data_IF_846617807339
#
_entry.id   IF_846617807339
#
_cell.length_a   1.000
_cell.length_b   1.000
_cell.length_c   1.000
_cell.angle_alpha   90.00
_cell.angle_beta   90.00
_cell.angle_gamma   90.00
#
_symmetry.space_group_name_H-M   'P 1'
#
loop_
_entity.id
_entity.type
_entity.pdbx_description
1 polymer ?
#
# COMPACT_ATOMS: atom_id res chain seq x y z
N UNK A 1 -17.00 11.56 25.76
CA UNK A 1 -16.17 12.63 26.50
C UNK A 1 -16.01 13.28 25.21
N UNK A 2 -16.41 14.30 25.03
CA UNK A 2 -15.69 15.26 23.59
C UNK A 2 -14.53 16.31 24.12
N UNK A 3 -13.55 15.38 23.48
CA UNK A 3 -12.13 16.34 23.77
C UNK A 3 -11.92 17.00 22.69
N UNK A 4 -11.40 18.41 22.96
CA UNK A 4 -11.42 18.94 21.48
C UNK A 4 -9.63 18.68 21.28
N UNK A 5 -9.42 18.78 20.13
CA UNK A 5 -8.00 18.79 19.54
C UNK A 5 -7.16 19.62 19.81
N UNK A 6 -7.18 20.91 20.32
CA UNK A 6 -6.39 21.57 21.20
C UNK A 6 -5.95 21.08 22.50
N UNK A 7 -7.14 20.41 23.17
CA UNK A 7 -6.79 19.77 24.59
C UNK A 7 -6.16 18.82 24.56
N UNK A 8 -6.07 18.02 23.29
CA UNK A 8 -5.58 16.82 23.44
C UNK A 8 -3.43 17.49 23.03
N UNK A 9 -3.61 18.18 21.91
CA UNK A 9 -2.10 19.18 21.91
C UNK A 9 -1.78 19.74 23.06
N UNK A 10 -2.65 20.81 24.12
CA UNK A 10 -1.95 20.55 25.30
C UNK A 10 -1.27 19.41 26.13
N UNK A 11 -2.39 18.81 26.47
CA UNK A 11 -1.85 17.47 27.29
C UNK A 11 -0.59 16.80 26.60
N UNK A 12 -0.53 16.77 25.46
CA UNK A 12 0.87 16.30 24.76
C UNK A 12 2.10 17.28 25.22
N UNK A 13 2.20 18.06 25.15
CA UNK A 13 2.93 19.14 25.69
C UNK A 13 3.12 19.18 27.07
N UNK A 14 1.93 19.10 27.84
CA UNK A 14 2.69 19.01 29.31
C UNK A 14 2.88 17.82 29.61
N UNK A 15 3.38 16.27 28.95
CA UNK A 15 3.84 15.59 28.84
C UNK A 15 5.31 15.60 28.55
N UNK A 16 5.93 16.89 28.07
CA UNK A 16 6.96 17.21 27.52
C UNK A 16 7.13 17.13 26.06
N UNK A 17 6.39 16.94 25.40
CA UNK A 17 6.64 16.66 23.91
C UNK A 17 6.01 17.75 23.01
N UNK A 18 6.65 18.06 22.33
CA UNK A 18 6.37 18.58 21.14
C UNK A 18 4.89 19.21 20.46
N UNK A 19 4.37 18.01 20.27
CA UNK A 19 3.44 17.80 20.28
C UNK A 19 2.04 16.22 19.64
N UNK A 20 1.16 16.27 19.55
CA UNK A 20 0.28 15.16 19.27
C UNK A 20 1.14 13.77 18.58
N UNK A 21 2.02 14.34 17.29
CA UNK A 21 2.52 13.50 16.46
C UNK A 21 3.80 12.85 17.26
N UNK A 22 4.61 14.06 17.94
CA UNK A 22 5.65 13.28 18.60
C UNK A 22 5.12 12.07 19.97
N UNK A 23 4.00 12.84 20.51
CA UNK A 23 4.01 11.67 21.29
C UNK A 23 3.36 10.71 21.20
N UNK A 24 2.94 10.59 20.15
CA UNK A 24 2.43 8.94 19.34
C UNK A 24 3.28 8.52 18.94
N UNK A 25 4.18 9.00 18.60
CA UNK A 25 5.72 8.51 17.44
C UNK A 25 6.42 7.58 18.81
N UNK A 26 6.88 8.35 20.44
CA UNK A 26 7.01 8.02 21.35
C UNK A 26 6.16 7.00 22.01
N UNK A 27 4.58 6.65 22.03
CA UNK A 27 4.09 5.73 22.30
C UNK A 27 4.37 4.45 21.19
N UNK A 28 4.71 4.88 20.34
CA UNK A 28 4.32 3.77 19.51
C UNK A 28 5.74 2.78 20.02
N UNK A 29 6.89 4.20 20.23
CA UNK A 29 8.50 3.24 20.75
C UNK A 29 8.01 2.37 21.92
N UNK A 30 7.33 3.20 22.97
CA UNK A 30 7.11 2.27 24.49
C UNK A 30 6.10 0.99 23.74
N UNK A 31 5.09 1.09 23.04
CA UNK A 31 3.84 0.34 23.00
C UNK A 31 4.71 -0.94 22.31
N UNK A 32 5.97 -0.81 21.41
CA UNK A 32 6.46 -2.26 21.05
C UNK A 32 6.93 -2.70 22.18
N UNK A 33 6.59 -3.98 22.89
CA UNK A 33 6.83 -4.49 24.14
C UNK A 33 8.00 -5.03 23.03
N UNK A 34 9.51 -5.47 23.34
CA UNK A 34 10.52 -6.07 22.79
C UNK A 34 9.84 -7.96 22.58
N UNK A 35 8.90 -7.94 22.11
CA UNK A 35 8.43 -9.58 21.37
C UNK A 35 9.88 -9.48 20.62
N UNK A 36 10.84 -10.45 21.53
CA UNK A 36 12.48 -11.03 20.94
C UNK A 36 12.72 -9.77 20.04
N UNK A 37 14.28 -9.27 21.23
CA UNK A 37 14.85 -8.75 20.96
C UNK A 37 15.33 -9.05 19.11
N UNK A 38 15.02 -7.74 17.95
CA UNK A 38 15.04 -8.06 16.91
C UNK A 38 16.50 -8.69 16.25
N UNK A 39 17.15 -10.00 16.66
CA UNK A 39 17.76 -10.67 15.59
C UNK A 39 18.52 -9.41 14.91
N UNK A 40 19.90 -9.66 15.52
CA UNK A 40 20.35 -8.51 14.54
C UNK A 40 20.20 -9.03 12.95
N UNK A 41 19.42 -8.00 12.38
CA UNK A 41 18.78 -8.31 10.79
C UNK A 41 19.84 -8.63 10.48
N UNK A 42 20.29 -9.98 9.39
CA UNK A 42 21.56 -9.80 8.24
C UNK A 42 21.35 -9.40 7.47
N UNK A 43 22.28 -8.48 5.98
CA UNK A 43 21.78 -8.17 4.81
C UNK A 43 21.13 -9.58 4.20
N UNK A 44 21.28 -10.85 4.30
CA UNK A 44 21.04 -11.95 3.68
C UNK A 44 19.35 -12.41 3.68
N UNK A 45 18.82 -11.58 5.58
CA UNK A 45 17.58 -11.85 5.34
C UNK A 45 16.61 -11.38 4.70
N UNK A 46 17.14 -10.22 3.73
CA UNK A 46 16.49 -9.27 2.37
C UNK A 46 15.96 -10.37 1.36
N UNK A 47 17.23 -11.32 1.11
CA UNK A 47 16.97 -12.18 -0.10
C UNK A 47 15.72 -13.21 0.54
N UNK A 48 15.59 -13.61 1.75
CA UNK A 48 15.19 -14.26 2.33
C UNK A 48 13.05 -14.06 2.18
N UNK A 49 13.80 -12.65 2.39
CA UNK A 49 11.71 -11.93 2.47
C UNK A 49 11.49 -12.14 1.32
N UNK A 50 12.68 -11.90 -0.02
CA UNK A 50 11.96 -11.63 -1.25
C UNK A 50 11.56 -13.22 -1.59
N UNK A 51 12.18 -14.00 -1.17
CA UNK A 51 11.87 -15.76 -1.68
C UNK A 51 10.45 -15.85 -1.19
N UNK A 52 10.79 -15.62 0.30
CA UNK A 52 8.87 -15.54 0.90
C UNK A 52 7.99 -14.90 0.50
N UNK A 53 7.96 -14.16 -0.52
CA UNK A 53 7.15 -12.90 -0.76
C UNK A 53 6.64 -13.48 -2.07
N UNK A 54 7.41 -14.53 -3.01
CA UNK A 54 7.18 -15.08 -4.37
C UNK A 54 6.04 -15.93 -3.73
N UNK A 55 6.68 -16.95 -2.52
CA UNK A 55 5.76 -18.13 -2.15
C UNK A 55 4.50 -18.18 -1.70
N UNK A 56 4.28 -16.80 -1.26
CA UNK A 56 2.91 -16.25 -0.82
C UNK A 56 1.97 -15.87 -1.99
N UNK A 57 2.19 -15.41 -3.42
CA UNK A 57 1.41 -15.26 -4.26
C UNK A 57 0.73 -16.33 -4.90
N UNK A 58 -0.55 -15.97 -4.54
CA UNK A 58 -2.11 -17.13 -5.10
C UNK A 58 -1.59 -17.02 -6.65
N UNK A 59 -1.80 -17.45 -7.55
CA UNK A 59 -1.87 -17.60 -8.76
C UNK A 59 -3.19 -17.05 -9.00
N UNK A 60 -4.36 -17.88 -8.77
CA UNK A 60 -5.95 -17.40 -8.73
C UNK A 60 -5.83 -16.03 -8.29
N UNK A 61 -5.06 -15.41 -7.57
CA UNK A 61 -5.06 -13.78 -7.08
C UNK A 61 -4.98 -12.90 -8.30
N UNK A 62 -3.74 -13.14 -8.74
CA UNK A 62 -2.94 -12.62 -9.93
C UNK A 62 -3.94 -12.36 -10.76
N UNK A 63 -4.66 -13.57 -11.40
CA UNK A 63 -5.36 -13.66 -12.60
C UNK A 63 -6.53 -12.78 -12.05
N UNK A 64 -7.30 -12.70 -10.99
CA UNK A 64 -8.26 -11.80 -10.31
C UNK A 64 -7.84 -10.24 -10.53
N UNK A 65 -6.69 -9.81 -10.03
CA UNK A 65 -6.27 -8.57 -10.12
C UNK A 65 -5.92 -8.29 -11.13
N UNK A 66 -5.41 -8.93 -12.19
CA UNK A 66 -5.17 -8.87 -13.63
C UNK A 66 -6.33 -8.55 -14.42
N UNK A 67 -7.39 -9.52 -14.30
CA UNK A 67 -8.46 -8.97 -14.91
C UNK A 67 -9.24 -7.49 -14.31
N UNK A 68 -9.22 -7.30 -13.12
CA UNK A 68 -9.63 -6.25 -12.22
C UNK A 68 -8.66 -4.97 -13.30
N UNK A 69 -7.82 -4.96 -13.28
CA UNK A 69 -6.56 -3.83 -14.04
C UNK A 69 -7.29 -4.29 -15.38
N UNK A 70 -7.53 -4.95 -16.35
CA UNK A 70 -8.37 -5.05 -17.83
C UNK A 70 -9.57 -4.24 -17.61
N UNK A 71 -10.32 -4.22 -16.87
CA UNK A 71 -12.18 -4.45 -16.94
C UNK A 71 -11.80 -2.98 -16.78
N UNK A 72 -11.30 -2.24 -15.48
CA UNK A 72 -10.87 -1.36 -15.86
C UNK A 72 -11.12 -0.12 -16.11
N UNK A 73 -12.02 1.57 -16.08
CA UNK A 73 -11.66 2.34 -16.87
C UNK A 73 -10.85 3.23 -15.98
N UNK A 74 -10.55 3.30 -15.23
CA UNK A 74 -9.58 4.37 -14.40
C UNK A 74 -8.78 3.27 -13.14
N UNK A 75 -7.64 3.57 -13.13
CA UNK A 75 -7.07 2.69 -11.89
C UNK A 75 -6.07 3.53 -11.13
N UNK A 76 -6.49 3.95 -10.08
CA UNK A 76 -5.73 4.72 -8.85
C UNK A 76 -5.15 3.64 -7.99
N UNK A 77 -3.51 4.22 -7.61
CA UNK A 77 -2.65 4.04 -6.77
C UNK A 77 -2.30 4.75 -5.62
N UNK A 78 -2.96 4.40 -4.65
CA UNK A 78 -2.74 4.99 -2.90
C UNK A 78 -1.49 4.37 -2.32
N UNK A 79 -0.35 5.58 -2.68
CA UNK A 79 1.11 4.86 -1.99
C UNK A 79 1.48 6.66 -1.19
N UNK A 80 1.83 6.32 -0.27
CA UNK A 80 3.00 7.45 0.64
C UNK A 80 4.09 6.47 1.07
N UNK A 81 4.67 7.85 1.16
CA UNK A 81 6.14 7.76 1.83
C UNK A 81 7.20 6.82 0.93
N UNK A 82 8.16 6.04 1.19
CA UNK A 82 8.48 5.42 0.64
C UNK A 82 8.02 4.19 -0.13
N UNK A 83 6.73 3.98 -0.02
CA UNK A 83 6.08 3.12 -0.82
C UNK A 83 5.45 3.84 -2.37
N UNK A 84 5.81 5.02 -2.27
CA UNK A 84 5.54 5.58 -3.81
C UNK A 84 6.32 5.26 -4.72
N UNK A 85 6.91 4.77 -4.37
CA UNK A 85 8.57 4.50 -5.56
C UNK A 85 7.67 3.38 -6.86
N UNK A 86 7.42 2.19 -6.30
CA UNK A 86 6.89 1.22 -6.24
C UNK A 86 5.38 1.03 -7.22
N UNK A 87 4.20 1.68 -6.22
CA UNK A 87 2.95 2.58 -7.09
C UNK A 87 3.50 3.46 -8.47
N UNK A 88 3.92 4.25 -8.29
CA UNK A 88 4.80 5.42 -9.05
C UNK A 88 5.43 4.45 -10.98
N UNK A 89 6.18 3.73 -10.54
CA UNK A 89 6.08 2.96 -11.23
C UNK A 89 5.66 2.27 -11.99
N UNK A 90 4.45 1.32 -11.03
CA UNK A 90 3.20 0.55 -11.79
C UNK A 90 2.01 1.66 -12.99
N UNK A 91 2.23 2.80 -11.98
CA UNK A 91 1.06 3.62 -12.67
C UNK A 91 1.43 4.13 -14.06
N UNK A 92 2.86 4.18 -14.16
CA UNK A 92 3.83 4.57 -15.63
C UNK A 92 3.47 3.23 -16.40
N UNK A 93 4.16 2.06 -15.86
CA UNK A 93 3.69 1.02 -16.73
C UNK A 93 2.40 0.94 -17.46
N UNK A 94 1.51 0.98 -16.59
CA UNK A 94 -0.25 0.78 -16.97
C UNK A 94 -0.40 1.50 -18.11
N UNK A 95 0.14 3.31 -17.55
CA UNK A 95 0.35 4.14 -18.99
C UNK A 95 0.77 3.98 -19.84
N UNK A 96 1.84 3.26 -20.33
CA UNK A 96 2.57 2.84 -21.40
C UNK A 96 2.02 1.95 -22.08
N UNK A 97 0.69 0.99 -21.56
CA UNK A 97 0.12 0.12 -22.53
C UNK A 97 -1.22 1.07 -22.50
N UNK A 98 -1.52 2.15 -22.48
CA UNK A 98 -2.68 3.31 -22.44
C UNK A 98 -3.92 2.68 -21.88
N UNK A 99 -3.57 2.34 -20.63
CA UNK A 99 -4.54 2.67 -19.27
C UNK A 99 -4.03 3.78 -18.35
N UNK A 100 -5.15 4.03 -18.11
CA UNK A 100 -5.80 5.44 -17.26
C UNK A 100 -5.03 5.42 -15.81
N UNK A 101 -3.78 5.32 -15.79
CA UNK A 101 -3.62 4.59 -14.40
C UNK A 101 -2.70 5.74 -13.96
N UNK A 102 -3.12 6.35 -12.29
CA UNK A 102 -2.37 7.71 -11.67
C UNK A 102 -2.27 7.21 -10.01
N UNK A 103 -1.12 7.50 -9.67
CA UNK A 103 -0.60 7.03 -8.60
C UNK A 103 -0.42 8.47 -7.65
N UNK A 104 -1.04 9.03 -6.40
CA UNK A 104 -1.35 9.32 -5.47
C UNK A 104 -0.75 9.37 -4.13
N UNK A 105 -0.05 10.60 -3.50
CA UNK A 105 0.59 10.42 -2.64
C UNK A 105 0.44 11.95 -1.20
N UNK A 106 -0.14 12.66 -2.01
CA UNK A 106 -0.60 13.60 -1.09
C UNK A 106 -2.45 13.24 -1.24
N UNK A 107 -2.50 13.37 0.33
CA UNK A 107 -3.90 12.89 1.10
C UNK A 107 -4.99 13.43 1.01
N UNK A 108 -4.82 15.26 0.26
CA UNK A 108 -5.95 15.99 0.11
C UNK A 108 -6.55 15.08 -1.50
N UNK A 109 -5.43 15.11 -2.83
CA UNK A 109 -5.79 14.88 -4.18
C UNK A 109 -6.31 13.28 -4.15
N UNK A 110 -5.78 12.79 -3.15
CA UNK A 110 -6.85 11.22 -2.89
C UNK A 110 -7.58 11.19 -2.37
N UNK A 111 -8.19 11.95 -1.68
CA UNK A 111 -9.43 11.77 -0.68
C UNK A 111 -10.19 12.54 -2.42
N UNK A 112 -10.20 13.56 -2.29
CA UNK A 112 -10.64 14.82 -3.75
C UNK A 112 -10.95 13.50 -4.57
N UNK A 113 -10.07 12.39 -5.21
CA UNK A 113 -10.18 11.39 -6.82
C UNK A 113 -11.15 10.16 -5.91
N UNK A 114 -10.56 10.03 -5.11
CA UNK A 114 -11.40 8.73 -4.56
C UNK A 114 -13.12 9.37 -4.39
N UNK A 115 -13.39 10.20 -4.20
CA UNK A 115 -14.71 10.61 -4.70
C UNK A 115 -15.52 10.76 -5.86
N UNK A 116 -14.79 10.91 -6.39
CA UNK A 116 -14.82 10.59 -8.09
C UNK A 116 -15.12 9.22 -9.09
N UNK A 117 -14.54 8.27 -8.23
CA UNK A 117 -14.57 7.06 -8.62
C UNK A 117 -15.95 6.02 -8.78
N UNK A 118 -16.10 4.76 -9.28
CA UNK A 118 -16.76 4.58 -9.43
C UNK A 118 -17.17 3.02 -9.76
N UNK A 119 -18.15 2.07 -9.46
CA UNK A 119 -17.83 0.65 -9.60
C UNK A 119 -17.05 0.17 -10.96
N UNK A 120 -17.13 1.05 -11.76
CA UNK A 120 -15.87 0.54 -13.27
C UNK A 120 -14.47 0.96 -12.95
N UNK A 121 -14.20 2.11 -11.91
CA UNK A 121 -12.56 1.81 -11.53
C UNK A 121 -12.14 0.82 -10.22
N UNK A 122 -10.69 0.97 -10.05
CA UNK A 122 -10.10 -0.17 -9.30
C UNK A 122 -8.70 1.05 -8.74
N UNK A 123 -8.93 0.56 -7.33
CA UNK A 123 -7.91 1.25 -6.64
C UNK A 123 -6.55 0.21 -6.09
N UNK A 124 -5.34 0.21 -6.24
CA UNK A 124 -4.50 -0.46 -5.74
C UNK A 124 -3.54 0.65 -4.61
N UNK A 125 -4.27 -0.24 -3.42
CA UNK A 125 -3.31 0.42 -2.29
C UNK A 125 -1.99 -0.17 -1.43
N UNK A 126 -1.17 0.75 -1.59
CA UNK A 126 0.43 0.01 -1.36
C UNK A 126 0.49 0.64 -0.14
N UNK A 127 0.33 -0.20 1.04
CA UNK A 127 0.80 -0.10 2.40
C UNK A 127 1.33 -1.05 3.52
N UNK A 128 2.67 -1.45 3.57
CA UNK A 128 3.48 -2.72 4.14
C UNK A 128 2.75 -2.82 5.54
N UNK A 129 2.53 -1.19 5.95
CA UNK A 129 1.85 -1.90 7.66
C UNK A 129 0.48 -1.90 7.39
N UNK A 130 0.17 -1.41 6.62
CA UNK A 130 -1.55 -1.70 5.90
C UNK A 130 -2.46 -1.30 7.43
N UNK A 131 -1.78 -0.09 7.76
CA UNK A 131 -2.54 1.37 9.16
C UNK A 131 -2.09 2.28 8.61
N UNK A 132 -1.95 2.71 7.41
CA UNK A 132 -1.21 3.99 6.74
C UNK A 132 -2.89 4.93 7.04
N UNK A 133 -3.04 6.01 7.85
CA UNK A 133 -4.36 6.45 8.09
C UNK A 133 -4.74 7.27 6.99
N UNK A 134 -3.95 7.93 6.01
CA UNK A 134 -4.54 8.45 5.02
C UNK A 134 -4.77 7.61 3.99
N UNK A 135 -4.07 6.46 3.69
CA UNK A 135 -4.69 5.55 2.65
C UNK A 135 -5.93 4.96 3.14
N UNK A 136 -5.90 4.40 3.93
CA UNK A 136 -7.31 3.94 4.53
C UNK A 136 -8.46 5.20 4.41
N UNK A 137 -8.58 6.19 4.94
CA UNK A 137 -9.51 6.86 4.53
C UNK A 137 -9.83 6.89 3.29
N UNK A 138 -8.59 7.22 2.16
CA UNK A 138 -9.14 7.27 0.96
C UNK A 138 -9.73 6.11 0.38
N UNK A 139 -9.47 4.91 0.71
CA UNK A 139 -10.20 3.74 0.13
C UNK A 139 -11.34 2.90 0.83
N UNK A 140 -11.74 3.99 1.98
CA UNK A 140 -13.02 3.88 2.36
C UNK A 140 -13.88 4.64 1.56
N UNK A 141 -13.49 5.99 1.36
CA UNK A 141 -14.32 6.18 0.47
C UNK A 141 -14.37 6.07 -0.99
N UNK A 142 -13.15 5.09 -1.35
CA UNK A 142 -13.34 5.04 -2.94
C UNK A 142 -14.96 3.12 -2.60
N UNK A 143 -14.02 2.66 -1.70
CA UNK A 143 -15.27 1.07 -1.55
C UNK A 143 -16.08 1.90 -1.52
N UNK A 144 -16.77 2.79 -0.73
CA UNK A 144 -17.98 3.53 -0.74
C UNK A 144 -18.94 3.96 -2.10
N UNK A 145 -17.90 4.24 -3.02
CA UNK A 145 -18.33 4.92 -4.25
C UNK A 145 -18.56 3.53 -5.16
N UNK A 146 -18.51 2.35 -5.14
CA UNK A 146 -18.20 1.11 -5.41
C UNK A 146 -16.89 0.69 -6.14
N UNK A 147 -15.81 1.36 -6.38
CA UNK A 147 -14.74 0.97 -6.53
C UNK A 147 -13.68 -0.45 -6.14
N UNK A 148 -13.63 -0.95 -6.97
CA UNK A 148 -13.09 -2.52 -6.59
C UNK A 148 -11.22 -1.76 -6.25
N UNK A 149 -11.20 -2.57 -4.83
CA UNK A 149 -9.70 -2.00 -3.96
C UNK A 149 -8.82 -3.44 -3.93
N UNK A 150 -7.74 -3.10 -4.16
CA UNK A 150 -6.84 -3.97 -3.92
C UNK A 150 -5.68 -3.92 -3.06
N UNK A 151 -5.40 -4.56 -2.00
CA UNK A 151 -4.15 -4.24 -1.28
C UNK A 151 -2.70 -5.46 -1.16
N UNK A 152 -1.90 -3.83 -0.43
CA UNK A 152 -0.40 -4.45 -1.22
C UNK A 152 -0.28 -4.67 0.62
N UNK A 153 -0.06 -5.50 1.08
CA UNK A 153 0.42 -5.18 2.75
C UNK A 153 1.35 -6.73 3.35
N UNK A 154 2.00 -6.01 4.27
CA UNK A 154 2.66 -7.35 5.45
C UNK A 154 1.39 -8.21 5.50
N UNK A 155 2.14 -9.51 5.55
CA UNK A 155 1.56 -10.85 6.00
C UNK A 155 1.26 -10.57 7.32
N UNK A 156 -0.25 -10.99 7.62
CA UNK A 156 -0.88 -10.19 8.76
C UNK A 156 -2.65 -10.00 9.15
N UNK A 157 -3.20 -9.75 9.62
CA UNK A 157 -4.37 -8.92 10.05
C UNK A 157 -4.24 -7.37 10.15
N UNK A 158 -4.62 -6.19 9.41
CA UNK A 158 -4.86 -5.41 8.79
C UNK A 158 -5.66 -4.42 8.54
N UNK A 159 -6.04 -2.99 8.85
CA UNK A 159 -7.18 -2.62 8.51
C UNK A 159 -7.56 -2.59 7.11
N UNK A 160 -6.42 -2.16 6.22
CA UNK A 160 -6.48 -1.63 4.90
C UNK A 160 -6.69 -3.94 3.94
N UNK A 161 -6.24 -5.06 4.78
CA UNK A 161 -6.55 -6.37 4.11
C UNK A 161 -7.95 -6.50 4.66
N UNK A 162 -8.60 -6.21 5.32
CA UNK A 162 -9.64 -6.57 5.88
C UNK A 162 -10.92 -6.23 4.95
N UNK A 163 -10.57 -4.78 4.46
CA UNK A 163 -11.33 -4.35 3.52
C UNK A 163 -11.42 -4.29 2.08
N UNK A 164 -9.92 -4.97 1.49
CA UNK A 164 -9.97 -5.00 0.46
C UNK A 164 -11.07 -6.59 -0.67
N UNK A 165 -11.10 -5.74 -1.33
CA UNK A 165 -11.54 -7.11 -2.38
C UNK A 165 -10.53 -8.47 -2.59
N UNK A 166 -9.20 -8.20 -2.82
CA UNK A 166 -8.09 -8.81 -3.25
C UNK A 166 -6.80 -7.82 -2.53
N UNK A 167 -5.89 -9.31 -2.14
CA UNK A 167 -5.11 -9.02 -1.05
C UNK A 167 -3.90 -9.43 -1.45
N UNK A 168 -2.59 -8.75 -2.15
CA UNK A 168 -1.49 -9.62 -2.09
C UNK A 168 -0.27 -9.05 -0.51
N UNK A 169 0.09 -10.00 -0.20
CA UNK A 169 1.05 -10.18 0.60
C UNK A 169 3.01 -9.89 0.56
N UNK A 170 3.35 -9.18 0.95
CA UNK A 170 4.81 -9.29 1.15
C UNK A 170 5.31 -9.64 2.39
N UNK A 171 6.29 -10.54 2.51
CA UNK A 171 7.13 -10.29 3.64
C UNK A 171 8.33 -9.20 3.51
N UNK A 172 8.25 -8.29 4.43
CA UNK A 172 8.50 -7.16 4.96
C UNK A 172 9.56 -7.16 6.47
N UNK A 173 10.87 -7.91 6.18
CA UNK A 173 11.36 -7.63 7.66
C UNK A 173 11.71 -6.46 8.22
N UNK A 174 11.51 -6.04 9.67
CA UNK A 174 11.46 -4.85 9.97
C UNK A 174 13.26 -5.00 10.43
N UNK A 175 13.70 -3.94 9.56
CA UNK A 175 15.36 -3.61 10.32
C UNK A 175 15.36 -2.01 11.21
N UNK A 176 15.68 -2.05 12.26
CA UNK A 176 15.74 -0.92 13.53
C UNK A 176 17.47 -0.31 13.05
N UNK A 177 17.46 0.88 12.87
CA UNK A 177 18.42 1.82 12.72
C UNK A 177 18.18 2.84 13.60
N UNK A 178 18.75 2.77 14.79
CA UNK A 178 18.69 4.48 15.33
C UNK A 178 17.34 4.46 16.01
N UNK A 179 16.28 3.09 16.37
CA UNK A 179 15.04 3.01 16.82
C UNK A 179 14.49 3.18 16.18
N UNK A 180 14.87 4.02 14.82
CA UNK A 180 13.66 3.92 13.43
C UNK A 180 13.88 2.62 12.98
N UNK A 181 12.18 1.77 12.75
CA UNK A 181 12.03 1.21 11.67
C UNK A 181 11.95 1.60 10.26
N UNK A 182 13.41 0.72 9.65
CA UNK A 182 13.66 0.76 7.97
C UNK A 182 13.01 -0.91 7.09
N UNK A 183 12.31 -1.16 6.46
CA UNK A 183 11.92 -1.74 6.02
C UNK A 183 12.13 -2.03 3.83
N UNK A 184 12.40 -2.49 3.48
CA UNK A 184 12.82 -2.85 2.06
C UNK A 184 11.70 -2.43 1.30
N UNK A 185 11.44 -1.91 0.18
CA UNK A 185 10.18 -1.92 -0.19
C UNK A 185 10.79 -2.19 -1.87
N UNK A 186 11.56 -3.43 -2.06
CA UNK A 186 12.22 -4.11 -3.29
C UNK A 186 10.57 -5.49 -3.36
N UNK A 187 10.21 -5.75 -2.30
CA UNK A 187 9.29 -6.91 -2.32
C UNK A 187 7.97 -6.06 -3.02
N UNK A 188 7.14 -4.89 -2.34
CA UNK A 188 5.83 -4.31 -3.05
C UNK A 188 6.59 -3.86 -4.67
N UNK A 189 7.73 -3.58 -5.34
CA UNK A 189 8.07 -3.45 -6.66
C UNK A 189 7.79 -4.74 -7.23
N UNK A 190 8.92 -5.57 -6.63
CA UNK A 190 8.34 -6.47 -7.44
C UNK A 190 6.91 -7.32 -7.90
N UNK A 191 6.06 -7.37 -6.66
CA UNK A 191 4.92 -7.24 -7.14
C UNK A 191 4.44 -6.86 -7.85
N UNK A 192 4.29 -5.38 -8.04
CA UNK A 192 4.51 -4.39 -8.99
C UNK A 192 4.65 -4.80 -10.32
N UNK A 193 5.80 -5.09 -10.69
CA UNK A 193 6.27 -6.02 -11.77
C UNK A 193 5.72 -6.89 -11.94
N UNK A 194 5.70 -8.05 -11.38
CA UNK A 194 4.87 -9.25 -11.27
C UNK A 194 3.31 -9.07 -12.09
N UNK A 195 2.70 -8.46 -11.23
CA UNK A 195 1.20 -7.78 -12.18
C UNK A 195 1.35 -7.29 -13.59
N UNK A 196 2.34 -6.49 -13.49
CA UNK A 196 2.43 -6.08 -14.88
C UNK A 196 3.19 -6.67 -16.11
N UNK A 197 4.18 -7.95 -15.97
CA UNK A 197 4.22 -9.03 -17.19
C UNK A 197 3.08 -9.70 -17.27
N UNK A 198 2.22 -10.51 -15.85
CA UNK A 198 1.25 -10.82 -15.51
C UNK A 198 -0.07 -10.68 -16.67
N UNK A 199 0.13 -9.20 -16.67
CA UNK A 199 -1.02 -8.19 -17.31
C UNK A 199 -0.55 -8.76 -18.81
N UNK A 200 0.73 -8.48 -19.27
CA UNK A 200 1.20 -8.31 -20.54
C UNK A 200 0.84 -9.64 -21.08
N UNK A 201 1.53 -10.66 -20.04
CA UNK A 201 1.36 -11.76 -20.94
C UNK A 201 -0.41 -12.20 -21.13
N UNK A 202 -1.23 -12.39 -20.32
CA UNK A 202 -2.43 -12.51 -20.50
C UNK A 202 -3.22 -11.32 -21.56
N UNK A 203 -2.78 -10.37 -21.96
CA UNK A 203 -3.81 -9.11 -22.81
C UNK A 203 -2.98 -8.65 -23.96
N UNK A 204 -1.47 -8.60 -23.38
CA UNK A 204 -0.74 -8.15 -24.45
C UNK A 204 -0.85 -7.96 -25.99
N UNK A 205 -1.54 -9.35 -26.62
CA UNK A 205 -1.54 -9.58 -28.21
C UNK A 205 -2.88 -8.89 -28.17
N UNK A 206 -3.96 -8.34 -27.36
CA UNK A 206 -5.18 -8.40 -27.71
C UNK A 206 -4.86 -6.61 -28.41
N UNK A 207 -3.82 -5.68 -28.16
CA UNK A 207 -3.66 -4.89 -28.09
C UNK A 207 -2.69 -4.23 -29.41
N UNK A 208 -2.14 -5.22 -30.04
CA UNK A 208 -1.12 -5.42 -30.86
C UNK A 208 -2.24 -5.28 -32.48
N UNK A 209 -3.49 -5.57 -32.05
CA UNK A 209 -4.52 -5.92 -33.34
C UNK A 209 -5.03 -4.18 -33.17
N UNK A 210 -5.12 -3.68 -32.14
CA UNK A 210 -5.58 -2.51 -32.27
C UNK A 210 -5.49 -1.20 -32.65
N UNK A 211 -3.76 -1.10 -33.11
CA UNK A 211 -3.20 -0.02 -33.06
C UNK A 211 -2.55 0.08 -34.92
N UNK A 212 -2.90 -1.07 -35.53
CA UNK A 212 -2.92 -1.60 -36.64
C UNK A 212 -4.21 -0.84 -37.42
#
# INVERSE_FOLDING_TARGET
>A
LFISPASVVRFCKKLGFSGYSDFKASLRMDLFEPEEMPRKSHPTDFFRDIHKTIEMVPEETVERIVELIHCSRRIELYAVGSSRMPGSELAKRLQTIGKAAFCYDDSTLMNISARQLTSDDLVLALSISGETSLIIAAATVAKSRGAALVSFTNLGSNTLSGMADENLYVNATNFVCSGLPVQSRVQLLMLCEYLFFRYIETYGDERQQSIG
#
